data_IF_094771066331
#
_entry.id   IF_094771066331
#
_cell.length_a   1.000
_cell.length_b   1.000
_cell.length_c   1.000
_cell.angle_alpha   90.00
_cell.angle_beta   90.00
_cell.angle_gamma   90.00
#
_symmetry.space_group_name_H-M   'P 1'
#
loop_
_entity.id
_entity.type
_entity.pdbx_description
1 polymer ?
#
# COMPACT_ATOMS: atom_id res chain seq x y z
N UNK A 1 36.60 9.17 -9.02
CA UNK A 1 35.89 8.45 -10.13
C UNK A 1 35.03 7.45 -9.34
N UNK A 2 36.01 6.64 -9.05
CA UNK A 2 35.80 5.29 -7.46
C UNK A 2 34.78 6.12 -6.92
N UNK A 3 34.37 6.88 -5.97
CA UNK A 3 33.70 7.10 -5.09
C UNK A 3 32.42 7.87 -5.54
N UNK A 4 32.23 8.42 -6.65
CA UNK A 4 31.13 8.44 -7.30
C UNK A 4 30.58 7.32 -7.41
N UNK A 5 30.53 6.46 -8.28
CA UNK A 5 30.29 4.83 -8.62
C UNK A 5 30.09 4.22 -7.71
N UNK A 6 30.66 4.28 -6.49
CA UNK A 6 30.15 3.67 -5.29
C UNK A 6 29.11 4.38 -4.49
N UNK A 7 29.39 5.33 -4.27
CA UNK A 7 27.99 6.07 -4.08
C UNK A 7 26.75 5.62 -4.70
N UNK A 8 26.94 5.29 -6.19
CA UNK A 8 25.39 5.43 -6.78
C UNK A 8 25.30 3.82 -6.84
N UNK A 9 26.20 3.23 -6.42
CA UNK A 9 25.29 1.98 -6.77
C UNK A 9 24.73 1.55 -5.48
N UNK A 10 25.38 2.25 -4.11
CA UNK A 10 24.65 2.02 -2.88
C UNK A 10 23.68 2.81 -3.03
N UNK A 11 23.26 4.00 -3.52
CA UNK A 11 21.95 4.90 -3.91
C UNK A 11 20.92 4.01 -4.84
N UNK A 12 21.39 3.41 -5.95
CA UNK A 12 20.67 2.65 -7.20
C UNK A 12 20.16 1.58 -5.99
N UNK A 13 20.82 0.79 -4.88
CA UNK A 13 20.46 -0.36 -4.60
C UNK A 13 19.30 0.27 -3.31
N UNK A 14 19.42 1.46 -2.55
CA UNK A 14 18.58 1.67 -1.13
C UNK A 14 17.68 1.91 -1.81
N UNK A 15 17.47 2.72 -2.53
CA UNK A 15 15.97 3.56 -3.78
C UNK A 15 15.59 2.87 -4.73
N UNK A 16 16.86 2.14 -5.62
CA UNK A 16 16.29 1.32 -6.81
C UNK A 16 15.28 0.48 -6.75
N UNK A 17 16.01 -0.55 -5.33
CA UNK A 17 15.48 -1.63 -5.00
C UNK A 17 14.23 -2.03 -3.98
N UNK A 18 15.45 -1.07 -2.57
CA UNK A 18 14.77 -1.62 -1.48
C UNK A 18 13.70 -0.56 -1.30
N UNK A 19 13.82 0.62 -1.68
CA UNK A 19 12.89 1.55 -1.22
C UNK A 19 11.36 0.79 -1.88
N UNK A 20 11.46 0.96 -2.83
CA UNK A 20 10.39 0.72 -3.92
C UNK A 20 9.89 -1.16 -4.72
N UNK A 21 11.17 -1.84 -4.16
CA UNK A 21 10.95 -2.74 -4.63
C UNK A 21 9.70 -3.94 -4.57
N UNK A 22 9.03 -3.79 -3.18
CA UNK A 22 7.89 -4.78 -2.83
C UNK A 22 6.51 -4.06 -4.05
N UNK A 23 6.61 -3.45 -4.90
CA UNK A 23 5.57 -2.64 -5.07
C UNK A 23 5.13 -3.21 -6.67
N UNK A 24 6.31 -3.92 -7.19
CA UNK A 24 5.79 -4.70 -8.45
C UNK A 24 5.56 -6.51 -8.42
N UNK A 25 6.32 -6.94 -7.46
CA UNK A 25 6.32 -8.03 -6.66
C UNK A 25 4.32 -7.91 -6.17
N UNK A 26 3.68 -7.21 -5.21
CA UNK A 26 2.35 -7.05 -4.76
C UNK A 26 1.17 -7.02 -5.91
N UNK A 27 1.87 -6.23 -7.25
CA UNK A 27 1.26 -6.37 -8.33
C UNK A 27 1.06 -7.34 -9.23
N UNK A 28 2.38 -8.34 -9.02
CA UNK A 28 2.18 -9.13 -9.68
C UNK A 28 0.75 -10.74 -9.11
N UNK A 29 1.15 -10.46 -7.55
CA UNK A 29 0.26 -11.09 -6.81
C UNK A 29 -1.65 -10.97 -6.98
N UNK A 30 -1.21 -9.42 -7.26
CA UNK A 30 -2.37 -9.14 -7.61
C UNK A 30 -3.42 -9.51 -9.51
N UNK A 31 -2.32 -9.85 -9.76
CA UNK A 31 -2.57 -9.95 -11.10
C UNK A 31 -2.73 -11.69 -11.24
N UNK A 32 -2.39 -12.56 -10.46
CA UNK A 32 -2.21 -13.88 -9.85
C UNK A 32 -3.20 -14.30 -9.53
N UNK A 33 -3.62 -13.61 -8.64
CA UNK A 33 -5.03 -14.45 -7.37
C UNK A 33 -5.82 -13.80 -7.78
N UNK A 34 -7.26 -14.57 -8.45
CA UNK A 34 -8.63 -14.35 -8.42
C UNK A 34 -9.08 -13.70 -7.33
N UNK A 35 -8.69 -13.68 -6.00
CA UNK A 35 -9.88 -13.20 -5.05
C UNK A 35 -9.78 -11.69 -5.50
N UNK A 36 -8.55 -11.02 -5.96
CA UNK A 36 -7.90 -9.72 -5.85
C UNK A 36 -8.67 -9.06 -6.98
N UNK A 37 -9.12 -9.31 -8.02
CA UNK A 37 -10.07 -9.19 -9.26
C UNK A 37 -11.27 -9.31 -8.83
N UNK A 38 -12.04 -10.00 -7.44
CA UNK A 38 -13.57 -9.93 -7.72
C UNK A 38 -13.89 -8.63 -7.25
N UNK A 39 -15.03 -7.93 -7.92
CA UNK A 39 -15.67 -6.75 -7.92
C UNK A 39 -16.22 -6.37 -6.02
N UNK A 40 -16.10 -5.52 -6.15
CA UNK A 40 -16.29 -4.98 -4.40
C UNK A 40 -14.56 -5.23 -3.79
N UNK A 41 -13.55 -5.23 -4.27
CA UNK A 41 -12.25 -5.19 -4.15
C UNK A 41 -11.88 -3.79 -3.88
N UNK A 42 -11.05 -3.22 -2.42
CA UNK A 42 -10.60 -1.76 -2.42
C UNK A 42 -8.87 -2.30 -2.32
N UNK A 43 -8.28 -1.58 -2.71
CA UNK A 43 -6.60 -1.73 -2.72
C UNK A 43 -6.26 -0.07 -1.79
N UNK A 44 -5.44 -0.10 -0.89
CA UNK A 44 -4.91 1.00 -0.22
C UNK A 44 -3.52 1.05 -0.14
N UNK A 45 -2.79 1.95 -1.15
CA UNK A 45 -1.72 2.06 -0.47
C UNK A 45 -0.67 2.89 0.29
N UNK A 46 -0.60 2.25 1.58
CA UNK A 46 0.30 3.16 2.39
C UNK A 46 1.72 3.60 3.03
N UNK A 47 2.30 4.19 3.71
CA UNK A 47 3.69 4.43 3.38
C UNK A 47 4.43 3.68 2.66
N UNK A 48 3.72 3.41 1.43
CA UNK A 48 4.37 3.06 0.00
C UNK A 48 4.08 3.48 -1.34
N UNK A 49 4.68 3.43 -2.58
CA UNK A 49 4.21 4.00 -3.36
C UNK A 49 2.89 2.82 -4.28
N UNK A 50 2.50 3.93 -4.61
CA UNK A 50 1.14 2.92 -5.37
C UNK A 50 1.66 3.18 -6.82
N UNK A 51 1.47 1.93 -7.66
CA UNK A 51 2.07 1.56 -9.09
C UNK A 51 1.21 2.28 -9.84
N UNK A 52 1.97 2.09 -11.10
CA UNK A 52 1.24 3.36 -12.15
C UNK A 52 0.09 2.63 -12.68
N UNK A 53 -0.82 3.44 -12.98
CA UNK A 53 -2.27 2.86 -13.49
C UNK A 53 -2.82 2.19 -14.19
N UNK A 54 -1.58 2.16 -15.56
CA UNK A 54 -1.50 1.63 -16.51
C UNK A 54 -1.64 0.01 -15.99
N UNK A 55 -0.50 -0.63 -15.51
CA UNK A 55 -0.03 -1.49 -14.77
C UNK A 55 -0.96 -2.36 -14.30
N UNK A 56 -2.37 -1.96 -13.56
CA UNK A 56 -3.23 -2.65 -13.25
C UNK A 56 -3.61 -3.50 -14.34
N UNK A 57 -3.73 -3.43 -15.71
CA UNK A 57 -4.54 -4.02 -16.69
C UNK A 57 -5.94 -4.13 -16.90
N UNK A 58 -6.31 -3.14 -16.09
CA UNK A 58 -7.89 -3.20 -16.01
C UNK A 58 -8.70 -2.13 -16.81
N UNK A 59 -9.49 -2.45 -17.27
CA UNK A 59 -10.70 -0.84 -17.99
C UNK A 59 -10.87 0.11 -16.84
N UNK A 60 -10.84 1.54 -17.34
CA UNK A 60 -11.45 2.76 -16.64
C UNK A 60 -12.78 2.76 -16.09
N UNK A 61 -13.61 1.75 -16.69
CA UNK A 61 -15.01 1.56 -16.17
C UNK A 61 -14.80 0.34 -14.88
N UNK A 62 -13.75 -0.35 -14.61
CA UNK A 62 -13.09 -1.71 -13.81
C UNK A 62 -13.10 -0.95 -12.53
N UNK A 63 -11.82 -0.14 -12.78
CA UNK A 63 -10.86 0.40 -11.85
C UNK A 63 -10.76 2.09 -11.93
N UNK A 64 -11.44 2.59 -10.10
CA UNK A 64 -11.03 3.66 -10.37
C UNK A 64 -9.80 4.07 -9.12
N UNK A 65 -9.22 5.37 -9.60
CA UNK A 65 -8.16 5.34 -8.51
C UNK A 65 -8.28 6.54 -7.70
N UNK A 66 -7.83 6.92 -6.77
CA UNK A 66 -7.96 7.86 -5.67
C UNK A 66 -6.77 8.27 -5.57
N UNK A 67 -6.70 9.28 -5.68
CA UNK A 67 -5.33 9.91 -4.66
C UNK A 67 -5.51 10.84 -3.77
N UNK A 68 -5.31 10.25 -2.71
CA UNK A 68 -6.00 11.20 -1.32
C UNK A 68 -3.99 11.50 -0.80
N UNK A 69 -4.33 13.06 -0.64
CA UNK A 69 -3.56 13.71 -0.35
C UNK A 69 -4.13 14.42 1.13
N UNK A 70 -2.98 14.10 2.24
CA UNK A 70 -2.87 14.56 4.11
C UNK A 70 -4.48 15.97 4.33
N UNK A 71 -4.68 16.42 3.45
CA UNK A 71 -5.10 17.92 3.73
C UNK A 71 -6.08 17.46 3.14
N UNK A 72 -6.70 16.89 1.67
CA UNK A 72 -8.04 17.00 0.91
C UNK A 72 -8.48 15.62 1.17
N UNK A 73 -8.58 15.11 2.84
CA UNK A 73 -9.51 13.60 2.69
C UNK A 73 -11.27 14.61 2.86
N UNK A 74 -12.02 14.15 2.10
CA UNK A 74 -13.32 15.26 2.29
C UNK A 74 -13.84 14.28 3.54
N UNK A 75 -15.10 14.97 4.29
CA UNK A 75 -15.43 14.38 5.19
C UNK A 75 -16.18 12.86 4.70
N UNK A 76 -16.62 12.84 3.47
CA UNK A 76 -16.74 12.12 2.86
C UNK A 76 -16.52 11.36 1.59
N UNK A 77 -15.47 10.46 1.58
CA UNK A 77 -15.19 10.09 0.24
C UNK A 77 -16.39 9.78 -1.04
N UNK A 78 -16.04 9.93 -1.99
CA UNK A 78 -17.05 10.43 -2.69
C UNK A 78 -16.45 8.96 -3.89
N UNK A 79 -17.05 7.55 -3.20
CA UNK A 79 -17.20 5.99 -3.58
C UNK A 79 -18.05 6.08 -4.65
N UNK A 80 -17.72 6.17 -5.73
CA UNK A 80 -18.72 5.49 -6.84
C UNK A 80 -19.18 4.35 -6.84
N UNK A 81 -20.48 3.64 -6.73
CA UNK A 81 -20.59 2.35 -6.90
C UNK A 81 -20.19 1.76 -7.88
N UNK A 82 -20.04 2.22 -9.00
CA UNK A 82 -20.15 2.12 -10.25
C UNK A 82 -19.17 1.42 -10.85
N UNK A 83 -17.59 1.23 -9.96
CA UNK A 83 -16.60 0.79 -10.41
C UNK A 83 -16.65 -0.52 -9.13
N UNK A 84 -16.30 -2.04 -9.95
CA UNK A 84 -15.66 -2.97 -9.45
C UNK A 84 -14.46 -2.84 -8.48
N UNK A 85 -13.56 -2.51 -8.81
CA UNK A 85 -12.23 -2.22 -7.89
C UNK A 85 -12.00 -0.43 -7.62
N UNK A 86 -11.21 -0.56 -6.83
CA UNK A 86 -10.70 0.86 -6.23
C UNK A 86 -8.92 0.37 -5.67
N UNK A 87 -8.46 1.12 -6.37
CA UNK A 87 -7.21 2.07 -5.97
C UNK A 87 -6.75 2.87 -5.53
N UNK A 88 -6.69 3.30 -3.97
CA UNK A 88 -6.44 4.64 -3.17
C UNK A 88 -4.71 4.52 -2.73
N UNK A 89 -4.02 5.56 -3.26
CA UNK A 89 -3.02 6.23 -3.31
C UNK A 89 -3.35 7.07 -1.64
N UNK A 90 -2.69 6.74 -0.62
CA UNK A 90 -2.69 7.08 0.60
C UNK A 90 -1.09 7.46 1.04
N UNK A 91 -0.09 6.87 0.44
CA UNK A 91 1.02 6.99 0.55
C UNK A 91 1.50 8.44 1.64
N UNK A 92 1.60 9.24 1.67
CA UNK A 92 1.61 10.33 2.79
C UNK A 92 0.50 10.87 4.04
N UNK A 93 -0.23 9.89 3.98
CA UNK A 93 -1.62 9.55 5.12
C UNK A 93 -0.60 9.53 5.97
N UNK A 94 -1.32 10.67 7.70
CA UNK A 94 -1.30 9.72 8.46
C UNK A 94 -2.27 8.86 8.75
N UNK A 95 -1.71 7.84 10.44
CA UNK A 95 -2.69 6.59 10.85
C UNK A 95 -3.93 6.72 10.93
N UNK A 96 -3.87 7.91 11.86
CA UNK A 96 -5.21 8.54 12.44
C UNK A 96 -6.43 8.53 11.05
N UNK A 97 -6.12 9.45 10.38
CA UNK A 97 -6.62 9.83 8.64
C UNK A 97 -7.04 8.31 7.94
N UNK A 98 -5.98 7.44 8.06
CA UNK A 98 -6.22 6.45 7.24
C UNK A 98 -7.18 5.27 7.80
N UNK A 99 -7.38 5.59 9.02
CA UNK A 99 -8.47 4.39 10.28
C UNK A 99 -10.02 5.31 9.31
N UNK A 100 -10.07 6.05 9.20
CA UNK A 100 -11.32 6.94 8.51
C UNK A 100 -11.75 6.40 7.42
N UNK A 101 -10.67 6.62 6.24
CA UNK A 101 -10.42 5.80 5.08
C UNK A 101 -10.74 4.47 4.95
N UNK A 102 -10.15 3.48 6.07
CA UNK A 102 -10.77 1.77 5.76
C UNK A 102 -11.93 2.00 6.26
N UNK A 103 -12.47 2.67 7.58
CA UNK A 103 -13.77 2.96 7.75
C UNK A 103 -14.82 2.90 6.40
N UNK A 104 -14.81 4.01 6.27
CA UNK A 104 -15.59 4.66 4.38
C UNK A 104 -15.19 3.68 3.64
N UNK A 105 -14.42 3.09 3.17
CA UNK A 105 -14.02 2.51 1.95
C UNK A 105 -15.08 0.83 2.74
N UNK A 106 -14.70 0.35 3.84
CA UNK A 106 -14.76 -1.09 4.04
C UNK A 106 -16.69 -1.40 4.23
N UNK A 107 -17.48 -0.33 4.14
CA UNK A 107 -18.68 0.46 4.30
C UNK A 107 -19.41 0.25 2.55
N UNK A 108 -18.34 0.32 1.90
CA UNK A 108 -18.88 0.18 0.19
C UNK A 108 -18.15 -0.87 -0.38
N UNK A 109 -17.14 -1.52 -0.03
CA UNK A 109 -16.20 -2.77 -0.61
C UNK A 109 -16.33 -3.88 -0.01
N UNK A 110 -16.27 -4.72 -0.10
CA UNK A 110 -16.39 -6.33 0.12
C UNK A 110 -15.03 -6.59 0.67
N UNK A 111 -14.01 -6.34 -0.15
CA UNK A 111 -12.76 -6.92 0.14
C UNK A 111 -11.85 -5.63 0.39
N UNK A 112 -11.04 -5.61 1.57
CA UNK A 112 -10.43 -4.37 1.64
C UNK A 112 -8.78 -5.01 1.67
N UNK A 113 -7.99 -4.11 1.15
CA UNK A 113 -6.50 -4.72 1.28
C UNK A 113 -5.88 -3.43 1.72
N UNK A 114 -4.98 -3.43 2.82
CA UNK A 114 -3.85 -2.27 3.16
C UNK A 114 -2.74 -2.86 2.56
N UNK A 115 -1.88 -1.82 1.59
CA UNK A 115 -0.66 -2.30 1.09
C UNK A 115 0.83 -1.64 1.79
N UNK A 116 1.48 -2.21 2.74
CA UNK A 116 1.96 -0.72 3.35
C UNK A 116 3.59 -2.05 4.01
N UNK A 117 3.99 -1.16 4.23
CA UNK A 117 5.79 -2.09 4.83
C UNK A 117 5.21 -2.47 6.26
N UNK A 118 5.81 -3.82 6.06
CA UNK A 118 5.92 -4.82 7.49
C UNK A 118 6.27 -3.81 8.85
N UNK A 119 6.74 -3.21 9.03
CA UNK A 119 7.44 -2.18 9.99
C UNK A 119 6.54 -1.21 10.34
N UNK A 120 5.58 -0.70 9.42
CA UNK A 120 4.74 0.51 9.03
C UNK A 120 3.38 -0.16 9.72
N UNK A 121 3.14 -1.09 9.58
CA UNK A 121 1.71 -2.09 9.96
C UNK A 121 2.23 -2.73 11.22
N UNK A 122 3.56 -2.91 11.75
CA UNK A 122 3.48 -3.48 13.62
C UNK A 122 3.17 -2.53 14.28
N UNK A 123 3.42 -1.19 13.64
CA UNK A 123 3.84 0.07 14.90
C UNK A 123 2.23 0.29 15.11
N UNK A 124 2.23 0.52 13.94
CA UNK A 124 0.32 1.00 13.52
C UNK A 124 -1.14 0.57 13.96
N UNK A 125 -1.13 -0.95 13.39
CA UNK A 125 -2.04 -1.55 13.41
C UNK A 125 -2.23 -2.89 14.32
N UNK A 126 -3.38 -3.07 14.44
CA UNK A 126 -3.47 -3.91 15.63
C UNK A 126 -4.37 -5.45 14.53
N UNK A 127 -3.17 -6.44 15.08
CA UNK A 127 -3.03 -7.52 14.18
C UNK A 127 -4.38 -8.44 14.25
N UNK A 128 -5.58 -8.30 15.19
CA UNK A 128 -6.40 -9.18 15.25
C UNK A 128 -7.86 -8.40 14.64
N UNK A 129 -7.57 -7.41 13.60
CA UNK A 129 -8.28 -6.59 12.72
C UNK A 129 -7.88 -7.27 11.45
N UNK A 130 -6.94 -7.78 10.91
CA UNK A 130 -6.03 -8.38 9.94
C UNK A 130 -5.73 -9.00 9.21
N UNK A 131 -4.97 -9.92 8.11
CA UNK A 131 -4.69 -10.67 8.25
C UNK A 131 -3.51 -10.43 7.19
N UNK A 132 -2.23 -11.31 7.21
CA UNK A 132 -1.20 -11.06 6.13
C UNK A 132 -1.39 -11.66 5.37
N UNK A 133 -2.10 -11.60 3.76
CA UNK A 133 -2.20 -12.53 2.63
C UNK A 133 -1.23 -12.81 1.74
N UNK A 134 0.01 -11.75 1.77
CA UNK A 134 1.08 -11.72 1.25
C UNK A 134 2.22 -11.02 1.42
N UNK A 135 3.36 -11.30 1.71
CA UNK A 135 4.58 -10.53 1.74
C UNK A 135 5.77 -10.66 1.14
N UNK A 136 6.87 -9.79 0.78
CA UNK A 136 8.07 -9.51 -0.12
C UNK A 136 9.23 -8.38 1.04
N UNK A 137 10.10 -9.42 1.15
CA UNK A 137 11.71 -9.44 2.02
C UNK A 137 11.86 -7.95 1.65
N UNK A 138 12.31 -7.85 0.31
CA UNK A 138 13.13 -6.38 -0.23
C UNK A 138 12.13 -5.20 -0.34
N UNK A 139 11.82 -4.98 0.79
CA UNK A 139 11.22 -3.15 1.16
C UNK A 139 11.75 -2.64 1.79
N UNK A 140 11.96 -1.56 2.10
CA UNK A 140 12.07 -0.62 3.52
C UNK A 140 11.50 0.39 3.66
N UNK A 141 10.59 0.87 4.41
CA UNK A 141 9.85 2.42 4.61
C UNK A 141 10.98 3.55 4.96
N UNK A 142 11.66 3.95 4.04
CA UNK A 142 12.85 4.61 3.95
C UNK A 142 12.33 6.41 5.02
N UNK A 143 10.86 6.51 4.61
CA UNK A 143 10.62 7.76 5.08
C UNK A 143 9.52 7.59 6.80
N UNK A 144 10.06 6.57 7.31
CA UNK A 144 9.90 6.62 8.69
C UNK A 144 10.55 5.42 9.27
N UNK A 145 11.99 5.31 9.26
CA UNK A 145 12.93 4.64 9.80
C UNK A 145 13.54 5.61 11.54
N UNK A 146 12.99 4.80 12.11
CA UNK A 146 13.48 5.34 13.38
C UNK A 146 14.60 4.54 14.21
N UNK A 147 15.52 4.77 14.21
CA UNK A 147 16.48 4.40 14.75
C UNK A 147 16.45 4.09 16.22
N UNK A 148 15.85 4.99 17.01
CA UNK A 148 15.67 4.05 18.79
C UNK A 148 14.89 3.33 18.97
N UNK A 149 13.79 2.99 17.73
CA UNK A 149 12.84 1.64 17.62
C UNK A 149 12.93 0.65 16.62
N UNK A 150 13.95 -0.19 17.20
CA UNK A 150 14.62 -1.69 16.21
C UNK A 150 13.38 -1.90 15.06
N UNK A 151 12.38 -2.04 15.34
CA UNK A 151 10.94 -2.50 14.58
C UNK A 151 10.81 -1.58 13.51
N UNK A 152 11.08 -0.31 13.62
CA UNK A 152 10.84 0.92 12.33
C UNK A 152 11.64 0.02 11.36
N UNK A 153 12.92 -0.45 11.59
CA UNK A 153 14.16 -1.10 10.20
C UNK A 153 13.47 -2.51 10.06
N UNK A 154 12.75 -3.10 10.45
CA UNK A 154 12.32 -4.29 9.51
C UNK A 154 11.73 -4.28 8.64
N UNK A 155 12.63 -5.12 7.47
CA UNK A 155 12.42 -4.73 6.26
C UNK A 155 10.91 -5.59 5.53
N UNK A 156 10.37 -5.36 4.44
CA UNK A 156 9.32 -6.14 3.76
C UNK A 156 8.04 -5.25 3.73
N UNK A 157 7.75 -5.58 2.33
CA UNK A 157 6.26 -5.03 2.45
C UNK A 157 5.54 -6.14 2.04
N UNK A 158 4.19 -5.92 2.75
CA UNK A 158 3.38 -6.76 3.16
C UNK A 158 1.84 -6.13 2.44
N UNK A 159 0.72 -7.32 2.07
CA UNK A 159 -0.72 -6.95 1.56
C UNK A 159 -1.48 -7.69 2.90
N UNK A 160 -2.53 -6.75 3.27
CA UNK A 160 -2.97 -7.24 4.51
C UNK A 160 -4.84 -6.99 4.15
N UNK A 161 -5.40 -8.52 4.56
CA UNK A 161 -6.81 -8.15 4.58
C UNK A 161 -7.09 -7.72 5.56
N UNK A 162 -8.38 -6.68 5.41
CA UNK A 162 -9.34 -6.59 6.59
C UNK A 162 -10.08 -7.73 7.30
N UNK A 163 -9.86 -7.75 8.25
CA UNK A 163 -10.89 -8.58 8.65
C UNK A 163 -12.32 -8.28 8.78
N UNK A 164 -13.64 -8.77 8.89
CA UNK A 164 -14.65 -8.27 8.96
C UNK A 164 -15.25 -9.08 10.35
N UNK A 165 -15.32 -8.65 11.35
CA UNK A 165 -16.22 -8.86 12.43
C UNK A 165 -17.93 -9.23 11.87
#
# INVERSE_FOLDING_TARGET
>A
MSMWIVFNVIMATIMGVLHQGGVIPALEAFHTTTEYKTTGTAFIWWRTYSPPTWMFGETPQNLKIISLEENTIPSTLALDSSAGLISVDAMGMNYEKLTNVIEQISTHYEKVYVITPIASFKENFNTSSFEEVWSYAYHVDMDHLDFSHPQSLQPGLAIYSLLRL
#
